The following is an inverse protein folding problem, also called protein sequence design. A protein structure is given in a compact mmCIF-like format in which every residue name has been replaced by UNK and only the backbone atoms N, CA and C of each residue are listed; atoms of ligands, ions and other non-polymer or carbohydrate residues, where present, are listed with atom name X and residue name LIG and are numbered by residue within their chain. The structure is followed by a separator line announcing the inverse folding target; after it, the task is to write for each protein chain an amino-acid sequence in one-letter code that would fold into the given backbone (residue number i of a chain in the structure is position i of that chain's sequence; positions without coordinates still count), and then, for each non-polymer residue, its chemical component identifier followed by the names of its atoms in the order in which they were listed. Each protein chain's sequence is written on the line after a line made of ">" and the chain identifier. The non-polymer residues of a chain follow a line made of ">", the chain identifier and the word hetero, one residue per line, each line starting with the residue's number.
data_IF_423704339567
#
_entry.id   IF_423704339567
#
_cell.length_a   1.000
_cell.length_b   1.000
_cell.length_c   1.000
_cell.angle_alpha   90.00
_cell.angle_beta   90.00
_cell.angle_gamma   90.00
#
_symmetry.space_group_name_H-M   'P 1'
#
loop_
_entity.id
_entity.type
_entity.pdbx_description
1 polymer ?
#
# COMPACT_ATOMS: atom_id res chain seq x y z
N UNK A 1 -54.97 12.87 -46.86
CA UNK A 1 -54.75 14.30 -45.50
C UNK A 1 -53.80 15.16 -45.88
N UNK A 2 -53.59 15.80 -47.20
CA UNK A 2 -53.31 17.22 -47.05
C UNK A 2 -51.99 17.69 -45.91
N UNK A 3 -51.51 18.68 -46.48
CA UNK A 3 -50.67 19.33 -48.04
C UNK A 3 -50.03 20.17 -47.44
N UNK A 4 -48.99 20.93 -48.58
CA UNK A 4 -48.37 21.93 -47.94
C UNK A 4 -47.32 22.65 -47.16
N UNK A 5 -45.94 22.91 -47.97
CA UNK A 5 -44.97 23.44 -47.49
C UNK A 5 -45.54 25.18 -47.77
N UNK A 6 -44.75 26.06 -47.01
CA UNK A 6 -44.69 27.48 -47.18
C UNK A 6 -43.75 28.23 -46.44
N UNK A 7 -42.53 28.26 -47.53
CA UNK A 7 -41.69 29.18 -47.07
C UNK A 7 -42.15 30.70 -47.48
N UNK A 8 -42.56 31.76 -47.09
CA UNK A 8 -41.98 33.06 -47.50
C UNK A 8 -41.37 34.06 -46.60
N UNK A 9 -41.15 34.35 -47.46
CA UNK A 9 -39.62 36.23 -46.97
C UNK A 9 -40.17 37.12 -46.72
N UNK A 10 -38.79 38.19 -46.74
CA UNK A 10 -39.34 39.54 -46.94
C UNK A 10 -39.55 40.78 -45.53
N UNK A 11 -38.66 41.32 -44.68
CA UNK A 11 -38.91 42.97 -44.51
C UNK A 11 -37.91 43.03 -44.29
N UNK A 12 -37.18 43.92 -45.29
CA UNK A 12 -36.23 45.01 -45.39
C UNK A 12 -36.54 45.92 -45.22
N UNK A 13 -36.11 46.94 -44.18
CA UNK A 13 -37.07 48.35 -44.09
C UNK A 13 -35.36 49.12 -43.24
N UNK A 14 -35.22 49.65 -44.36
CA UNK A 14 -34.10 50.65 -43.79
C UNK A 14 -34.44 52.44 -43.35
N UNK A 15 -33.60 53.01 -42.61
CA UNK A 15 -33.41 54.29 -42.52
C UNK A 15 -32.22 54.60 -41.42
N UNK A 16 -31.40 54.81 -41.75
CA UNK A 16 -30.25 55.49 -40.59
C UNK A 16 -29.93 56.72 -39.29
N UNK A 17 -29.52 56.68 -38.11
CA UNK A 17 -29.12 57.36 -37.88
C UNK A 17 -27.56 57.69 -37.57
N UNK A 18 -26.85 58.57 -37.60
CA UNK A 18 -25.76 58.45 -37.36
C UNK A 18 -25.33 59.27 -35.71
N UNK A 19 -24.56 58.76 -34.99
CA UNK A 19 -24.02 59.14 -33.70
C UNK A 19 -23.08 58.37 -33.06
N UNK A 20 -22.32 59.80 -33.51
CA UNK A 20 -20.44 59.17 -33.12
C UNK A 20 -20.80 59.89 -31.91
N UNK A 21 -20.59 58.78 -30.79
CA UNK A 21 -20.09 58.84 -29.00
C UNK A 21 -19.49 58.09 -28.98
N UNK A 22 -18.02 58.63 -28.62
CA UNK A 22 -16.73 58.20 -28.39
C UNK A 22 -16.98 58.09 -26.23
N UNK A 23 -17.02 57.37 -25.63
CA UNK A 23 -16.48 57.23 -24.45
C UNK A 23 -16.16 55.78 -23.93
N UNK A 24 -15.19 55.64 -23.53
CA UNK A 24 -14.93 55.00 -22.70
C UNK A 24 -15.25 53.50 -22.03
N UNK A 25 -14.13 52.42 -22.16
CA UNK A 25 -13.63 51.51 -20.81
C UNK A 25 -14.93 50.65 -20.53
N UNK A 26 -14.87 49.38 -21.25
CA UNK A 26 -15.73 48.15 -21.04
C UNK A 26 -14.60 47.32 -21.26
N UNK A 27 -14.10 46.83 -19.67
CA UNK A 27 -12.91 45.59 -19.83
C UNK A 27 -13.93 44.25 -20.04
N UNK A 28 -13.56 43.83 -21.09
CA UNK A 28 -14.34 42.31 -21.50
C UNK A 28 -13.46 41.34 -21.19
N UNK A 29 -13.80 40.93 -19.52
CA UNK A 29 -13.37 39.37 -19.23
C UNK A 29 -13.60 38.47 -20.29
N UNK A 30 -12.32 37.94 -20.28
CA UNK A 30 -12.70 36.86 -21.13
C UNK A 30 -13.53 35.74 -20.25
N UNK A 31 -14.19 34.89 -21.02
CA UNK A 31 -15.12 34.16 -20.48
C UNK A 31 -14.79 32.80 -20.04
N UNK A 32 -13.99 32.64 -18.61
CA UNK A 32 -13.53 31.77 -17.99
C UNK A 32 -14.30 30.65 -18.12
N UNK A 33 -14.26 30.24 -18.77
CA UNK A 33 -14.47 28.47 -19.35
C UNK A 33 -14.01 28.16 -17.89
N UNK A 34 -15.58 27.49 -17.50
CA UNK A 34 -15.99 26.86 -16.33
C UNK A 34 -16.09 26.05 -16.74
N UNK A 35 -14.66 25.12 -16.13
CA UNK A 35 -14.53 23.49 -16.08
C UNK A 35 -15.28 23.30 -14.99
N UNK A 36 -16.89 22.94 -15.46
CA UNK A 36 -17.43 21.78 -14.28
C UNK A 36 -16.90 20.74 -13.94
N UNK A 37 -15.61 20.65 -13.92
CA UNK A 37 -15.17 19.32 -13.08
C UNK A 37 -15.93 19.36 -11.72
N UNK A 38 -16.99 18.33 -11.74
CA UNK A 38 -17.95 17.98 -10.73
C UNK A 38 -17.15 17.21 -9.65
N UNK A 39 -16.57 17.79 -8.29
CA UNK A 39 -15.72 16.89 -7.33
C UNK A 39 -17.05 15.59 -6.82
N UNK A 40 -17.39 14.85 -7.82
CA UNK A 40 -18.27 13.56 -7.15
C UNK A 40 -17.23 12.34 -7.43
N UNK A 41 -16.35 12.57 -7.27
CA UNK A 41 -15.25 11.01 -6.84
C UNK A 41 -15.51 10.50 -5.66
N UNK A 42 -16.52 10.01 -5.51
CA UNK A 42 -16.43 9.12 -4.22
C UNK A 42 -16.34 7.77 -4.38
N UNK A 43 -14.48 8.45 -3.94
CA UNK A 43 -13.74 7.21 -4.02
C UNK A 43 -13.75 5.70 -2.65
N UNK A 44 -14.13 4.97 -3.71
CA UNK A 44 -13.76 3.79 -4.02
C UNK A 44 -13.52 3.21 -1.59
N UNK A 45 -14.45 2.26 -1.93
CA UNK A 45 -14.64 1.78 -0.83
C UNK A 45 -14.02 0.65 0.02
N UNK A 46 -12.66 0.51 0.37
CA UNK A 46 -12.25 -0.64 1.13
C UNK A 46 -12.50 -0.46 2.91
N UNK A 47 -13.33 -1.64 3.24
CA UNK A 47 -13.30 -1.56 4.59
C UNK A 47 -12.81 -3.10 5.44
N UNK A 48 -12.92 -3.81 4.37
CA UNK A 48 -12.16 -4.84 4.83
C UNK A 48 -11.37 -5.77 3.42
N UNK A 49 -9.92 -6.44 3.33
CA UNK A 49 -9.86 -7.57 2.55
C UNK A 49 -8.98 -8.42 2.63
N UNK A 50 -8.93 -9.59 1.83
CA UNK A 50 -8.28 -10.63 2.07
C UNK A 50 -7.07 -10.86 1.50
N UNK A 51 -6.22 -11.80 2.61
CA UNK A 51 -4.75 -11.91 1.97
C UNK A 51 -4.77 -13.29 2.37
N UNK A 52 -3.81 -14.00 1.42
CA UNK A 52 -3.29 -15.39 1.59
C UNK A 52 -1.96 -15.37 1.43
N UNK A 53 -1.01 -16.22 2.38
CA UNK A 53 0.19 -16.59 2.61
C UNK A 53 0.37 -18.11 2.18
N UNK A 54 1.40 -18.53 1.37
CA UNK A 54 1.68 -19.82 0.68
C UNK A 54 3.29 -19.86 1.42
N UNK A 55 3.40 -20.25 2.41
CA UNK A 55 4.50 -20.49 3.23
C UNK A 55 5.63 -21.65 2.85
N UNK A 56 6.47 -21.72 2.10
CA UNK A 56 7.40 -22.89 1.79
C UNK A 56 9.17 -22.27 1.59
N UNK A 57 9.27 -23.64 1.66
CA UNK A 57 11.20 -23.56 1.79
C UNK A 57 11.47 -24.11 0.28
N UNK A 58 12.50 -23.27 0.09
CA UNK A 58 12.90 -23.36 -1.47
C UNK A 58 14.30 -24.37 -1.50
N UNK A 59 14.84 -24.65 -0.38
CA UNK A 59 16.19 -24.98 -0.10
C UNK A 59 15.66 -26.93 -0.19
N UNK A 60 14.32 -27.39 -0.05
CA UNK A 60 14.05 -28.29 -0.46
C UNK A 60 13.45 -28.47 -2.03
N UNK A 61 14.18 -29.36 -2.79
CA UNK A 61 13.98 -30.34 -3.98
C UNK A 61 12.48 -30.07 -4.37
N UNK A 62 11.54 -29.87 -3.53
CA UNK A 62 10.13 -30.13 -3.47
C UNK A 62 9.06 -29.11 -3.14
N UNK A 63 10.27 -28.07 -2.73
CA UNK A 63 9.17 -26.94 -2.59
C UNK A 63 8.54 -27.09 -0.92
N UNK A 64 8.92 -27.55 0.21
CA UNK A 64 8.20 -28.32 1.35
C UNK A 64 7.22 -27.06 1.92
N UNK A 65 6.43 -27.10 2.12
CA UNK A 65 5.35 -26.32 2.84
C UNK A 65 5.39 -26.73 4.41
N UNK A 66 5.33 -25.59 4.96
CA UNK A 66 5.60 -25.03 6.38
C UNK A 66 4.49 -24.84 7.04
N UNK A 67 3.80 -25.91 7.56
CA UNK A 67 2.89 -25.99 8.47
C UNK A 67 3.30 -25.21 9.98
N UNK A 68 2.34 -24.54 10.55
CA UNK A 68 2.56 -24.09 11.97
C UNK A 68 3.24 -22.87 11.97
N UNK A 69 3.80 -22.19 11.00
CA UNK A 69 4.37 -20.90 10.90
C UNK A 69 3.66 -19.35 11.10
N UNK A 70 4.16 -19.03 11.98
CA UNK A 70 3.65 -17.93 12.57
C UNK A 70 3.58 -16.46 11.85
N UNK A 71 2.32 -16.42 11.13
CA UNK A 71 2.50 -14.93 10.66
C UNK A 71 1.57 -13.87 11.68
N UNK A 72 2.41 -12.50 11.21
CA UNK A 72 2.08 -11.30 12.00
C UNK A 72 1.68 -10.68 10.79
N UNK A 73 0.54 -9.91 10.90
CA UNK A 73 0.23 -8.83 9.66
C UNK A 73 -0.16 -7.52 10.65
N UNK A 74 0.55 -6.24 9.82
CA UNK A 74 1.04 -5.02 10.44
C UNK A 74 0.35 -4.48 9.15
N UNK A 75 -0.33 -3.14 10.39
CA UNK A 75 -0.99 -2.23 9.20
C UNK A 75 0.11 -1.03 9.40
N UNK A 76 -0.67 0.07 7.88
CA UNK A 76 0.18 1.17 7.96
C UNK A 76 0.51 2.07 9.05
N UNK A 77 -0.18 1.88 10.25
CA UNK A 77 -0.19 2.86 11.19
C UNK A 77 0.41 2.24 12.27
N UNK A 78 1.26 0.54 11.87
CA UNK A 78 2.29 0.04 13.11
C UNK A 78 1.44 -0.58 13.70
N UNK A 79 0.08 -1.18 13.84
CA UNK A 79 -0.19 -1.48 14.23
C UNK A 79 -0.40 -3.02 14.06
N UNK A 80 -0.26 -4.31 14.86
CA UNK A 80 -0.72 -5.48 14.49
C UNK A 80 -2.41 -5.50 14.48
N UNK A 81 -2.67 -6.24 12.91
CA UNK A 81 -3.12 -6.36 12.39
C UNK A 81 -4.50 -7.85 12.69
N UNK A 82 -3.46 -8.73 12.23
CA UNK A 82 -4.13 -10.03 12.45
C UNK A 82 -2.77 -11.38 13.24
N UNK A 83 -2.81 -11.99 14.05
CA UNK A 83 -1.78 -13.14 14.18
C UNK A 83 -2.41 -14.63 13.71
N UNK A 84 -1.84 -15.08 13.17
CA UNK A 84 -1.81 -16.78 12.62
C UNK A 84 -1.12 -17.61 12.33
N UNK A 85 -1.54 -18.38 12.31
CA UNK A 85 -0.73 -20.19 12.02
C UNK A 85 -0.53 -20.65 10.12
N UNK A 86 -0.10 -20.89 9.67
CA UNK A 86 -0.03 -21.82 8.57
C UNK A 86 -0.86 -23.21 8.37
N UNK A 87 -1.57 -23.50 8.04
CA UNK A 87 -2.56 -24.70 7.72
C UNK A 87 -1.41 -26.09 7.81
N UNK A 88 -1.83 -27.51 7.04
CA UNK A 88 -1.39 -28.67 6.92
C UNK A 88 -0.29 -28.11 5.38
N UNK A 89 -0.84 -27.38 4.48
CA UNK A 89 -0.21 -27.25 2.97
C UNK A 89 0.38 -26.11 3.25
N UNK A 90 0.63 -24.94 4.52
CA UNK A 90 1.55 -24.24 4.66
C UNK A 90 0.49 -22.71 3.90
N UNK A 91 -0.67 -22.70 3.90
CA UNK A 91 -1.37 -21.68 3.92
C UNK A 91 -1.93 -20.87 4.97
N UNK A 92 -2.37 -19.80 4.66
CA UNK A 92 -2.53 -18.40 6.14
C UNK A 92 -3.80 -17.72 4.73
N UNK A 93 -4.87 -18.31 5.07
CA UNK A 93 -5.79 -16.94 4.93
C UNK A 93 -6.14 -15.78 6.12
N UNK A 94 -5.91 -14.74 5.36
CA UNK A 94 -6.88 -13.52 6.43
C UNK A 94 -7.81 -12.57 5.85
N UNK A 95 -9.12 -12.58 6.70
CA UNK A 95 -9.85 -11.16 6.50
C UNK A 95 -9.16 -10.07 7.42
N UNK A 96 -8.61 -8.72 7.09
CA UNK A 96 -8.44 -7.61 7.52
C UNK A 96 -9.19 -6.56 7.94
N UNK A 97 -8.89 -5.56 8.40
CA UNK A 97 -9.23 -4.26 7.83
C UNK A 97 -8.67 -3.26 7.09
N UNK A 98 -9.37 -2.95 6.02
CA UNK A 98 -8.40 -2.31 4.92
C UNK A 98 -9.09 -1.06 4.13
N UNK A 99 -7.94 -0.32 3.97
CA UNK A 99 -8.51 1.79 3.82
C UNK A 99 -7.86 1.51 2.02
N UNK A 100 -8.69 1.97 1.19
CA UNK A 100 -8.46 1.77 -0.50
C UNK A 100 -7.39 2.50 -0.61
N UNK A 101 -6.67 2.77 -0.81
CA UNK A 101 -5.00 3.25 -1.73
C UNK A 101 -5.57 4.27 -2.40
N UNK A 102 -5.61 5.22 -2.69
CA UNK A 102 -5.94 6.12 -3.48
C UNK A 102 -5.11 6.19 -4.74
N UNK A 103 -3.88 5.77 -4.39
CA UNK A 103 -3.50 5.14 -6.37
C UNK A 103 -4.05 4.30 -7.18
N UNK A 104 -4.59 3.60 -6.06
CA UNK A 104 -5.44 2.60 -7.11
C UNK A 104 -7.27 2.84 -7.15
N UNK A 105 -7.67 3.96 -6.52
CA UNK A 105 -9.03 4.28 -6.66
C UNK A 105 -9.84 3.84 -7.52
N UNK A 106 -9.06 4.79 -8.55
CA UNK A 106 -10.36 4.22 -9.89
C UNK A 106 -9.70 3.08 -10.87
N UNK A 107 -9.08 2.17 -10.29
CA UNK A 107 -8.93 0.90 -10.98
C UNK A 107 -9.55 -0.26 -10.13
N UNK A 108 -9.02 -0.72 -8.81
CA UNK A 108 -9.40 -1.74 -8.40
C UNK A 108 -9.13 -0.90 -6.87
N UNK A 109 -9.54 -0.69 -5.93
CA UNK A 109 -9.45 -0.68 -4.63
C UNK A 109 -8.96 -1.58 -3.30
N UNK A 110 -7.30 -1.23 -3.35
CA UNK A 110 -6.87 -2.15 -2.80
C UNK A 110 -6.38 -1.34 -1.89
N UNK A 111 -5.58 -2.03 -0.53
CA UNK A 111 -4.64 -1.41 0.84
C UNK A 111 -3.33 -2.45 0.42
N UNK A 112 -2.50 -2.47 1.24
CA UNK A 112 -1.51 -2.94 1.52
C UNK A 112 -1.03 -2.93 2.93
N UNK A 113 -0.42 -4.59 2.93
CA UNK A 113 0.42 -4.66 4.60
C UNK A 113 0.92 -5.05 4.80
N UNK A 114 2.03 -4.94 6.26
CA UNK A 114 3.39 -5.72 6.22
C UNK A 114 3.32 -7.13 6.25
N UNK A 115 3.43 -8.10 6.06
CA UNK A 115 4.15 -9.40 6.56
C UNK A 115 5.01 -9.91 7.53
N UNK A 116 5.29 -10.53 8.72
CA UNK A 116 6.30 -11.28 9.17
C UNK A 116 6.02 -12.37 8.98
N UNK A 117 6.46 -13.38 8.66
CA UNK A 117 6.71 -14.92 8.82
C UNK A 117 7.96 -15.73 9.59
N UNK A 118 7.69 -16.31 10.48
CA UNK A 118 8.40 -16.82 11.36
C UNK A 118 8.27 -18.71 11.47
N UNK A 119 9.22 -19.64 11.71
CA UNK A 119 8.67 -20.77 12.08
C UNK A 119 9.77 -21.66 12.56
N UNK A 120 9.87 -22.48 13.42
CA UNK A 120 11.00 -22.88 14.21
C UNK A 120 11.85 -23.84 13.21
N UNK A 121 13.24 -23.18 13.43
CA UNK A 121 14.43 -23.84 12.30
C UNK A 121 14.28 -23.00 11.29
N UNK A 122 13.50 -21.83 11.04
CA UNK A 122 13.28 -21.16 9.71
C UNK A 122 14.40 -19.45 9.90
N UNK A 123 14.79 -18.75 9.35
CA UNK A 123 14.74 -17.50 9.41
C UNK A 123 13.87 -16.80 8.93
N UNK A 124 13.25 -15.52 10.29
CA UNK A 124 12.05 -14.77 9.73
C UNK A 124 11.98 -14.22 8.19
N UNK A 125 11.34 -13.97 7.74
CA UNK A 125 10.76 -13.53 6.34
C UNK A 125 10.02 -11.97 6.62
N UNK A 126 10.33 -11.10 5.96
CA UNK A 126 9.19 -9.92 5.74
C UNK A 126 9.45 -9.34 4.70
N UNK A 127 7.79 -9.23 4.74
CA UNK A 127 7.24 -8.91 3.16
C UNK A 127 6.65 -7.70 3.62
N UNK A 128 7.21 -6.47 2.65
CA UNK A 128 6.78 -5.09 2.63
C UNK A 128 5.50 -5.19 1.83
N UNK A 129 4.80 -3.85 1.54
CA UNK A 129 3.43 -3.83 0.68
C UNK A 129 2.81 -5.13 -0.18
N UNK A 130 2.31 -5.90 0.91
CA UNK A 130 1.51 -6.84 0.69
C UNK A 130 -0.11 -6.56 0.37
N UNK A 131 -0.53 -7.04 -1.14
CA UNK A 131 -1.53 -6.25 -0.82
C UNK A 131 -2.92 -6.82 -0.93
N UNK A 132 -3.91 -5.68 -0.25
CA UNK A 132 -5.35 -6.34 0.59
C UNK A 132 -6.16 -6.32 -0.18
N UNK A 133 -7.01 -7.17 -0.69
CA UNK A 133 -8.33 -6.55 -1.63
C UNK A 133 -9.52 -7.90 -1.63
N UNK A 134 -9.80 -8.37 -3.10
CA UNK A 134 -10.71 -8.87 -2.87
C UNK A 134 -9.90 -10.40 -2.54
N UNK A 135 -9.15 -10.87 -3.27
CA UNK A 135 -7.91 -12.60 -2.72
C UNK A 135 -6.82 -11.86 -3.80
N UNK A 136 -5.80 -11.82 -2.53
CA UNK A 136 -4.63 -11.49 -2.86
C UNK A 136 -3.44 -12.62 -2.79
N UNK A 137 -2.45 -13.47 -3.36
CA UNK A 137 -2.13 -14.80 -2.82
C UNK A 137 -0.63 -14.45 -2.88
N UNK A 138 -0.25 -14.49 -1.48
CA UNK A 138 1.33 -14.31 -1.65
C UNK A 138 2.32 -15.70 -1.52
N UNK A 139 3.53 -15.91 -2.46
CA UNK A 139 4.15 -17.14 -1.42
C UNK A 139 4.80 -16.41 -0.79
N UNK A 140 5.50 -16.85 0.14
CA UNK A 140 6.45 -16.41 1.11
C UNK A 140 7.65 -18.07 0.68
N UNK A 141 8.78 -17.73 0.53
CA UNK A 141 10.13 -18.56 0.76
C UNK A 141 10.36 -18.04 2.21
N UNK A 142 10.78 -19.18 3.09
CA UNK A 142 11.63 -19.37 4.36
C UNK A 142 12.55 -20.18 4.05
N UNK A 143 13.67 -19.23 4.98
CA UNK A 143 14.94 -20.56 4.65
C UNK A 143 15.58 -21.31 5.81
N UNK A 144 16.32 -22.37 5.78
CA UNK A 144 16.65 -22.56 7.25
C UNK A 144 17.60 -21.91 7.78
N UNK A 145 17.57 -21.67 9.44
CA UNK A 145 19.04 -21.27 10.23
C UNK A 145 19.97 -22.37 9.89
N UNK A 146 21.34 -21.77 9.89
CA UNK A 146 22.87 -22.47 9.41
C UNK A 146 23.59 -21.90 10.32
N UNK A 147 23.68 -23.29 11.40
CA UNK A 147 24.63 -22.93 12.47
C UNK A 147 26.14 -22.21 12.15
N UNK A 148 26.36 -21.56 12.72
CA UNK A 148 27.35 -20.33 12.78
C UNK A 148 27.26 -19.49 11.75
N UNK A 149 26.23 -18.98 11.31
CA UNK A 149 25.89 -17.84 9.99
C UNK A 149 25.31 -16.84 10.96
N UNK A 150 25.14 -16.21 10.25
CA UNK A 150 24.45 -14.45 10.87
C UNK A 150 22.70 -14.70 9.88
N UNK A 151 21.97 -15.48 10.83
CA UNK A 151 20.62 -15.96 10.48
C UNK A 151 20.00 -14.89 10.26
N UNK A 152 19.95 -13.49 9.51
CA UNK A 152 19.01 -12.39 9.43
C UNK A 152 18.06 -12.74 9.26
N UNK A 153 17.01 -12.13 9.21
CA UNK A 153 15.54 -11.74 8.47
C UNK A 153 15.87 -11.42 7.16
N UNK A 154 14.61 -12.11 6.33
CA UNK A 154 15.07 -11.73 4.97
C UNK A 154 13.89 -10.73 4.82
N UNK A 155 14.37 -9.89 3.90
CA UNK A 155 12.92 -8.68 3.26
C UNK A 155 12.72 -9.06 2.46
N UNK A 156 11.48 -8.99 1.55
CA UNK A 156 10.78 -9.24 0.10
C UNK A 156 9.96 -8.00 0.03
N UNK A 157 10.16 -7.31 -1.04
CA UNK A 157 9.56 -6.06 -1.76
C UNK A 157 9.68 -5.11 -1.36
N UNK A 158 11.34 -4.80 -0.76
CA UNK A 158 11.69 -3.68 -0.52
C UNK A 158 13.60 -3.81 0.14
N UNK A 159 13.71 -2.23 -0.01
CA UNK A 159 15.04 -2.29 0.31
C UNK A 159 15.77 -1.66 1.12
N UNK A 160 15.21 -2.05 2.48
CA UNK A 160 15.19 -1.14 3.89
C UNK A 160 16.93 -1.86 4.40
N UNK A 161 17.26 -1.28 5.32
CA UNK A 161 18.69 -1.55 6.16
C UNK A 161 18.00 -2.54 7.00
N UNK A 162 19.54 -3.85 6.94
CA UNK A 162 19.02 -5.09 7.75
C UNK A 162 18.70 -4.45 9.07
N UNK A 163 19.65 -3.32 9.77
CA UNK A 163 19.60 -3.04 11.03
C UNK A 163 17.65 -2.84 11.30
N UNK A 164 17.13 -2.28 10.66
CA UNK A 164 15.94 -1.36 10.69
C UNK A 164 14.79 -2.67 11.13
N UNK A 165 15.15 -3.64 9.78
CA UNK A 165 14.59 -5.08 9.47
C UNK A 165 14.70 -5.79 10.81
N UNK A 166 15.48 -6.11 11.55
CA UNK A 166 16.11 -6.57 12.54
C UNK A 166 15.12 -5.98 13.60
N UNK A 167 15.65 -4.70 13.69
CA UNK A 167 14.32 -4.24 15.32
C UNK A 167 13.02 -3.96 14.99
N UNK A 168 12.91 -4.16 13.50
CA UNK A 168 11.19 -4.51 13.00
C UNK A 168 10.81 -5.95 13.95
N UNK A 169 11.24 -6.46 13.48
CA UNK A 169 10.92 -8.29 13.92
C UNK A 169 11.51 -8.45 15.12
N UNK A 170 11.89 -7.76 16.15
CA UNK A 170 12.33 -8.30 17.60
C UNK A 170 10.94 -7.76 18.18
N UNK A 171 10.72 -6.06 17.71
CA UNK A 171 9.97 -5.60 18.14
C UNK A 171 8.09 -6.12 18.04
N UNK A 172 8.14 -6.90 16.84
CA UNK A 172 6.51 -7.39 16.35
C UNK A 172 6.71 -8.87 17.29
N UNK A 173 7.41 -9.17 17.09
CA UNK A 173 7.71 -10.53 17.54
C UNK A 173 7.00 -10.90 18.77
N UNK A 174 8.02 -9.82 19.57
CA UNK A 174 7.49 -9.28 21.05
C UNK A 174 6.12 -9.22 21.32
N UNK A 175 5.54 -8.00 20.56
CA UNK A 175 4.40 -7.84 21.10
C UNK A 175 2.95 -8.88 20.50
N UNK A 176 3.44 -9.74 19.69
CA UNK A 176 3.01 -11.12 19.33
C UNK A 176 2.96 -12.22 20.53
N UNK A 177 4.02 -11.93 21.22
CA UNK A 177 4.58 -12.90 22.52
C UNK A 177 5.01 -14.29 21.43
N UNK A 178 5.54 -13.98 20.60
CA UNK A 178 6.20 -15.37 20.00
C UNK A 178 7.53 -15.47 20.35
N UNK A 179 8.18 -16.71 20.42
CA UNK A 179 9.33 -16.97 20.25
C UNK A 179 10.27 -16.20 19.42
N UNK A 180 11.64 -15.46 20.17
CA UNK A 180 12.28 -14.74 19.46
C UNK A 180 13.15 -15.29 18.46
N UNK A 181 14.17 -14.61 17.16
CA UNK A 181 14.14 -15.23 16.51
C UNK A 181 15.55 -15.39 17.36
N UNK A 182 16.36 -17.18 16.66
CA UNK A 182 17.18 -17.25 17.21
C UNK A 182 18.76 -16.79 16.98
N UNK A 183 18.93 -15.49 16.50
CA UNK A 183 20.03 -14.85 15.85
C UNK A 183 20.63 -13.77 16.80
N UNK A 184 20.76 -14.34 18.00
CA UNK A 184 21.44 -13.56 19.49
C UNK A 184 22.91 -13.90 19.29
N UNK A 185 23.40 -12.80 17.92
CA UNK A 185 24.95 -12.58 18.34
C UNK A 185 25.00 -11.01 18.19
N UNK A 186 24.53 -10.14 18.46
CA UNK A 186 24.56 -8.74 18.94
C UNK A 186 24.62 -8.29 20.02
N UNK A 187 25.83 -8.11 20.66
CA UNK A 187 25.96 -7.69 21.94
C UNK A 187 25.22 -5.80 22.00
N UNK A 188 24.54 -5.95 22.65
CA UNK A 188 23.26 -5.07 23.15
C UNK A 188 24.16 -3.98 23.70
N UNK A 189 25.22 -3.80 23.55
CA UNK A 189 26.02 -2.49 24.18
C UNK A 189 25.82 -1.46 23.03
N UNK A 190 24.60 -0.46 23.57
CA UNK A 190 24.12 1.22 22.84
C UNK A 190 25.82 1.59 23.25
N UNK A 191 26.43 2.07 22.67
CA UNK A 191 27.38 2.53 22.46
C UNK A 191 27.12 3.94 23.82
N UNK A 192 27.36 4.34 24.59
CA UNK A 192 26.99 5.47 25.45
C UNK A 192 28.44 6.16 24.33
N UNK A 193 28.04 7.17 23.72
CA UNK A 193 29.09 7.97 23.41
C UNK A 193 29.12 9.03 24.72
N UNK A 194 30.06 8.76 25.44
CA UNK A 194 30.59 9.84 25.74
C UNK A 194 30.80 11.13 24.79
N UNK A 195 30.85 12.61 25.06
CA UNK A 195 31.25 13.42 24.94
C UNK A 195 32.54 13.51 24.69
N UNK A 196 33.44 12.96 23.93
CA UNK A 196 34.70 13.66 23.57
C UNK A 196 35.43 14.70 23.97
N UNK A 197 35.48 15.75 25.11
CA UNK A 197 35.87 16.43 25.46
C UNK A 197 36.90 16.75 24.78
N UNK A 198 36.67 18.21 24.15
CA UNK A 198 37.44 19.27 24.04
C UNK A 198 38.33 19.45 25.01
N UNK A 199 39.82 19.19 24.71
CA UNK A 199 40.93 19.94 25.02
C UNK A 199 41.44 20.83 24.20
N UNK A 200 41.56 22.20 24.87
CA UNK A 200 42.05 23.01 23.88
C UNK A 200 43.64 23.53 24.95
#
# INVERSE_FOLDING_TARGET
>A
MNTARKILQRGFGSVACIATTLFVGISTEVPASQATSSPTNTAHILKTGKVEFRVYSPSDKSEKKIPKAHVILIGADGSIVKIGTTNAEGNFVATVPAQADPRFSETRPLDTTTAIVSAAGYRETVLFEVPVGRLSVQPVPIYPVTPGKRNEPISLLGNLNRHDVLGMVDKYMRLAKLPQPETKDIPSKVVSQTPHGLQA
#
